data_IF_221822943616
#
_entry.id   IF_221822943616
#
_cell.length_a   1.000
_cell.length_b   1.000
_cell.length_c   1.000
_cell.angle_alpha   90.00
_cell.angle_beta   90.00
_cell.angle_gamma   90.00
#
_symmetry.space_group_name_H-M   'P 1'
#
loop_
_entity.id
_entity.type
_entity.pdbx_description
1 polymer ?
#
# COMPACT_ATOMS: atom_id res chain seq x y z
N UNK A 1 3.19 -93.96 -53.62
CA UNK A 1 3.34 -92.81 -52.75
C UNK A 1 2.19 -91.80 -52.38
N UNK A 2 1.05 -92.30 -51.03
CA UNK A 2 0.34 -91.83 -50.87
C UNK A 2 1.08 -90.52 -49.95
N UNK A 3 0.38 -89.07 -50.61
CA UNK A 3 0.70 -88.10 -49.95
C UNK A 3 0.50 -87.39 -48.51
N UNK A 4 1.01 -87.52 -47.60
CA UNK A 4 0.49 -87.13 -46.03
C UNK A 4 0.05 -85.86 -45.87
N UNK A 5 -1.26 -86.29 -45.85
CA UNK A 5 -2.65 -85.14 -46.07
C UNK A 5 -2.87 -84.70 -44.66
N UNK A 6 -2.18 -85.36 -43.47
CA UNK A 6 -2.66 -84.72 -42.21
C UNK A 6 -1.68 -83.30 -41.48
N UNK A 7 -0.37 -83.31 -42.17
CA UNK A 7 0.12 -82.19 -41.85
C UNK A 7 -0.02 -81.11 -42.10
N UNK A 8 -0.72 -81.05 -43.37
CA UNK A 8 -1.21 -79.87 -44.35
C UNK A 8 -2.96 -79.23 -43.61
N UNK A 9 -3.23 -80.31 -42.91
CA UNK A 9 -4.61 -79.74 -42.15
C UNK A 9 -4.42 -78.69 -40.71
N UNK A 10 -3.45 -80.20 -40.04
CA UNK A 10 -3.33 -79.34 -38.96
C UNK A 10 -2.12 -77.90 -38.84
N UNK A 11 -2.05 -77.60 -40.04
CA UNK A 11 -0.67 -76.31 -39.84
C UNK A 11 -1.71 -74.95 -40.27
N UNK A 12 -3.11 -75.48 -41.05
CA UNK A 12 -4.24 -74.48 -41.32
C UNK A 12 -5.08 -74.02 -39.96
N UNK A 13 -5.27 -75.36 -38.96
CA UNK A 13 -6.20 -75.05 -37.86
C UNK A 13 -5.15 -74.26 -37.15
N UNK A 14 -3.98 -74.70 -37.11
CA UNK A 14 -3.06 -73.36 -35.93
C UNK A 14 -2.91 -72.33 -36.53
N UNK A 15 -2.88 -72.18 -38.06
CA UNK A 15 -2.70 -70.57 -38.66
C UNK A 15 -3.88 -70.03 -38.16
N UNK A 16 -5.05 -70.44 -38.46
CA UNK A 16 -5.97 -69.96 -38.22
C UNK A 16 -6.26 -69.43 -36.47
N UNK A 17 -6.26 -70.17 -35.51
CA UNK A 17 -6.02 -70.03 -34.09
C UNK A 17 -5.34 -68.87 -33.95
N UNK A 18 -4.27 -68.67 -34.47
CA UNK A 18 -2.68 -68.06 -34.28
C UNK A 18 -3.77 -66.12 -34.89
N UNK A 19 -4.44 -66.31 -36.00
CA UNK A 19 -4.54 -65.25 -36.42
C UNK A 19 -6.43 -64.77 -35.65
N UNK A 20 -7.17 -65.58 -35.26
CA UNK A 20 -7.98 -65.23 -34.04
C UNK A 20 -7.67 -64.84 -32.45
N UNK A 21 -6.30 -65.24 -32.08
CA UNK A 21 -5.96 -64.27 -31.09
C UNK A 21 -5.21 -63.47 -30.90
N UNK A 22 -4.63 -62.90 -32.55
CA UNK A 22 -4.04 -61.83 -32.44
C UNK A 22 -4.81 -61.05 -32.90
N UNK A 23 -6.11 -60.80 -33.59
CA UNK A 23 -7.15 -60.11 -33.66
C UNK A 23 -7.93 -59.91 -32.10
N UNK A 24 -8.25 -60.41 -31.18
CA UNK A 24 -8.50 -60.63 -29.48
C UNK A 24 -7.31 -59.69 -28.93
N UNK A 25 -6.42 -60.00 -29.12
CA UNK A 25 -5.17 -59.22 -28.92
C UNK A 25 -5.42 -57.46 -29.15
N UNK A 26 -5.71 -57.62 -30.72
CA UNK A 26 -5.77 -55.68 -31.13
C UNK A 26 -7.02 -55.65 -30.18
N UNK A 27 -8.37 -56.19 -30.59
CA UNK A 27 -9.39 -55.80 -29.80
C UNK A 27 -9.09 -54.88 -28.40
N UNK A 28 -8.27 -55.79 -27.87
CA UNK A 28 -8.39 -55.90 -26.22
C UNK A 28 -7.28 -54.19 -26.26
N UNK A 29 -6.26 -54.31 -27.17
CA UNK A 29 -5.27 -52.84 -26.76
C UNK A 29 -6.20 -51.89 -27.59
N UNK A 30 -6.76 -51.49 -28.36
CA UNK A 30 -7.80 -50.69 -29.08
C UNK A 30 -8.43 -50.34 -28.06
N UNK A 31 -9.03 -51.75 -27.40
CA UNK A 31 -9.98 -50.77 -26.13
C UNK A 31 -9.95 -50.05 -24.88
N UNK A 32 -8.37 -50.46 -24.51
CA UNK A 32 -7.46 -50.53 -23.18
C UNK A 32 -7.09 -48.90 -23.72
N UNK A 33 -7.06 -48.04 -25.25
CA UNK A 33 -6.50 -47.12 -25.60
C UNK A 33 -7.57 -45.82 -25.53
N UNK A 34 -8.72 -46.05 -25.87
CA UNK A 34 -9.92 -45.38 -25.83
C UNK A 34 -9.81 -45.10 -24.48
N UNK A 35 -10.44 -46.45 -23.92
CA UNK A 35 -10.98 -45.91 -22.23
C UNK A 35 -9.58 -45.09 -21.18
N UNK A 36 -8.05 -45.26 -21.61
CA UNK A 36 -7.58 -44.49 -20.67
C UNK A 36 -7.72 -43.12 -21.59
N UNK A 37 -7.71 -43.27 -23.13
CA UNK A 37 -7.85 -41.56 -23.61
C UNK A 37 -8.67 -41.25 -22.81
N UNK A 38 -10.11 -41.40 -22.72
CA UNK A 38 -11.54 -40.90 -22.45
C UNK A 38 -11.19 -40.38 -20.87
N UNK A 39 -10.44 -40.91 -19.93
CA UNK A 39 -10.27 -40.99 -18.93
C UNK A 39 -9.09 -39.90 -18.44
N UNK A 40 -8.01 -39.68 -19.24
CA UNK A 40 -7.20 -38.58 -19.65
C UNK A 40 -7.82 -37.16 -19.84
N UNK A 41 -8.56 -37.16 -20.87
CA UNK A 41 -9.58 -36.20 -21.28
C UNK A 41 -10.28 -35.53 -20.35
N UNK A 42 -11.07 -36.36 -19.49
CA UNK A 42 -12.42 -35.69 -18.24
C UNK A 42 -11.03 -35.39 -17.21
N UNK A 43 -10.21 -35.86 -17.22
CA UNK A 43 -9.16 -35.37 -15.89
C UNK A 43 -8.55 -33.62 -16.41
N UNK A 44 -8.36 -33.72 -17.71
CA UNK A 44 -7.96 -32.22 -18.20
C UNK A 44 -9.10 -31.08 -18.26
N UNK A 45 -10.07 -31.98 -18.46
CA UNK A 45 -11.61 -30.62 -18.49
C UNK A 45 -11.82 -30.32 -17.08
N UNK A 46 -12.01 -31.29 -15.89
CA UNK A 46 -11.82 -31.24 -14.82
C UNK A 46 -11.06 -29.95 -14.15
N UNK A 47 -9.59 -30.25 -14.49
CA UNK A 47 -8.20 -29.19 -14.38
C UNK A 47 -8.55 -28.18 -15.00
N UNK A 48 -9.00 -27.67 -16.14
CA UNK A 48 -9.69 -26.69 -16.59
C UNK A 48 -10.67 -25.83 -16.08
N UNK A 49 -11.80 -26.80 -15.83
CA UNK A 49 -13.03 -26.17 -14.62
C UNK A 49 -12.50 -25.81 -13.58
N UNK A 50 -11.62 -26.13 -13.28
CA UNK A 50 -11.13 -25.80 -11.33
C UNK A 50 -9.79 -24.38 -12.14
N UNK A 51 -8.98 -24.48 -13.09
CA UNK A 51 -8.52 -23.24 -13.30
C UNK A 51 -9.60 -22.11 -13.59
N UNK A 52 -10.58 -22.25 -14.40
CA UNK A 52 -11.60 -21.10 -14.63
C UNK A 52 -12.44 -20.77 -13.44
N UNK A 53 -12.48 -21.60 -12.63
CA UNK A 53 -13.37 -21.31 -11.74
C UNK A 53 -12.24 -20.66 -10.73
N UNK A 54 -11.05 -21.09 -10.39
CA UNK A 54 -10.53 -20.25 -9.66
C UNK A 54 -10.03 -18.58 -10.62
N UNK A 55 -9.95 -18.65 -11.29
CA UNK A 55 -9.46 -17.27 -12.21
C UNK A 55 -11.08 -16.71 -12.09
N UNK A 56 -12.07 -17.04 -12.27
CA UNK A 56 -13.20 -16.67 -11.92
C UNK A 56 -13.61 -16.08 -10.48
N UNK A 57 -13.34 -16.99 -9.35
CA UNK A 57 -13.60 -16.13 -8.26
C UNK A 57 -12.23 -15.17 -7.83
N UNK A 58 -11.09 -15.20 -8.35
CA UNK A 58 -10.43 -14.22 -8.19
C UNK A 58 -10.68 -12.66 -8.61
N UNK A 59 -11.19 -13.19 -9.85
CA UNK A 59 -12.08 -11.85 -10.72
C UNK A 59 -13.00 -10.81 -10.09
N UNK A 60 -14.03 -11.60 -9.69
CA UNK A 60 -14.92 -11.21 -9.22
C UNK A 60 -14.17 -10.57 -7.44
N UNK A 61 -13.65 -10.86 -6.75
CA UNK A 61 -13.18 -10.90 -5.93
C UNK A 61 -12.13 -9.22 -6.02
N UNK A 62 -11.14 -8.86 -7.10
CA UNK A 62 -10.52 -8.25 -7.37
C UNK A 62 -11.77 -6.94 -7.91
N UNK A 63 -12.73 -7.18 -8.23
CA UNK A 63 -14.33 -6.43 -8.92
C UNK A 63 -14.60 -5.88 -7.79
N UNK A 64 -15.18 -6.25 -6.90
CA UNK A 64 -15.35 -6.13 -4.88
C UNK A 64 -14.40 -5.04 -4.71
N UNK A 65 -13.10 -5.67 -4.59
CA UNK A 65 -12.37 -4.83 -3.79
C UNK A 65 -11.85 -3.51 -4.65
N UNK A 66 -12.08 -3.44 -5.86
CA UNK A 66 -11.96 -1.91 -6.58
C UNK A 66 -12.98 -1.17 -6.74
N UNK A 67 -14.51 -1.78 -6.48
CA UNK A 67 -15.56 -0.89 -5.85
C UNK A 67 -15.36 -0.50 -4.76
N UNK A 68 -15.00 -1.27 -3.58
CA UNK A 68 -14.78 -0.81 -2.30
C UNK A 68 -13.86 0.45 -2.08
N UNK A 69 -12.47 0.27 -2.76
CA UNK A 69 -11.09 1.48 -2.86
C UNK A 69 -12.23 2.33 -3.39
N UNK A 70 -13.29 2.52 -4.66
CA UNK A 70 -13.87 3.71 -5.15
C UNK A 70 -14.56 4.27 -4.18
N UNK A 71 -15.51 3.92 -3.43
CA UNK A 71 -16.18 4.34 -2.96
C UNK A 71 -16.09 4.66 -1.40
N UNK A 72 -14.53 4.29 -0.72
CA UNK A 72 -14.06 4.38 0.14
C UNK A 72 -13.04 5.81 -0.21
N UNK A 73 -12.45 6.27 -1.59
CA UNK A 73 -11.97 7.24 -1.96
C UNK A 73 -13.13 8.52 -2.28
N UNK A 74 -14.27 8.25 -2.72
CA UNK A 74 -15.15 9.21 -2.60
C UNK A 74 -15.80 9.47 -1.76
N UNK A 75 -16.14 9.32 -0.12
CA UNK A 75 -16.52 9.27 0.63
C UNK A 75 -15.29 9.85 1.49
N UNK A 76 -14.53 9.97 1.08
CA UNK A 76 -12.62 10.26 1.76
C UNK A 76 -12.36 11.67 1.21
N UNK A 77 -12.63 11.76 -0.19
CA UNK A 77 -12.41 13.23 -0.44
C UNK A 77 -14.12 13.82 -0.22
N UNK A 78 -14.72 13.68 0.01
CA UNK A 78 -16.48 14.64 0.83
C UNK A 78 -16.00 14.87 2.01
N UNK A 79 -15.28 13.86 2.79
CA UNK A 79 -14.59 14.14 4.25
C UNK A 79 -13.76 15.17 4.13
N UNK A 80 -12.58 15.17 3.17
CA UNK A 80 -11.67 16.09 3.00
C UNK A 80 -12.40 17.67 2.04
N UNK A 81 -13.10 17.34 1.54
CA UNK A 81 -13.79 18.62 0.93
C UNK A 81 -14.67 19.45 2.37
N UNK A 82 -15.17 18.56 3.08
CA UNK A 82 -15.62 19.35 4.24
C UNK A 82 -14.74 19.20 5.42
N UNK A 83 -13.50 18.96 5.48
CA UNK A 83 -12.82 19.19 6.64
C UNK A 83 -11.16 20.10 6.34
N UNK A 84 -11.37 20.52 4.84
CA UNK A 84 -10.45 21.72 4.46
C UNK A 84 -11.34 23.42 4.30
N UNK A 85 -13.12 22.79 4.07
CA UNK A 85 -13.55 24.23 3.85
C UNK A 85 -13.49 25.30 4.80
N UNK A 86 -13.23 24.82 5.78
CA UNK A 86 -12.91 25.46 7.07
C UNK A 86 -12.18 24.54 7.93
N UNK A 87 -10.82 24.94 8.11
CA UNK A 87 -9.74 24.32 8.78
C UNK A 87 -10.26 24.76 10.27
N UNK A 88 -10.01 23.86 10.95
CA UNK A 88 -9.99 24.50 12.65
C UNK A 88 -8.52 25.28 13.03
N UNK A 89 -6.84 25.04 12.27
CA UNK A 89 -6.19 25.33 12.67
C UNK A 89 -5.88 26.72 12.01
N UNK A 90 -5.40 27.96 12.64
CA UNK A 90 -4.91 29.15 12.02
C UNK A 90 -3.51 29.39 11.76
N UNK A 91 -3.40 30.71 11.23
CA UNK A 91 -1.56 30.75 10.99
C UNK A 91 -1.34 31.56 12.56
N UNK A 92 -0.04 31.53 12.83
CA UNK A 92 0.51 32.37 13.81
C UNK A 92 0.29 34.05 13.30
N UNK A 93 -0.12 34.73 14.53
CA UNK A 93 -0.08 35.84 13.78
C UNK A 93 1.27 36.40 14.42
N UNK A 94 1.64 36.06 15.17
CA UNK A 94 3.39 36.51 15.91
C UNK A 94 3.99 36.66 14.87
N UNK A 95 4.87 38.18 14.74
CA UNK A 95 6.08 38.15 14.11
C UNK A 95 7.09 37.51 15.29
N UNK A 96 7.40 36.37 15.74
CA UNK A 96 8.20 35.78 16.73
C UNK A 96 9.70 36.31 16.24
N UNK A 97 10.66 35.67 16.81
CA UNK A 97 12.17 35.94 17.23
C UNK A 97 12.31 35.00 16.37
N UNK A 98 13.59 34.70 15.11
CA UNK A 98 14.14 33.77 14.93
C UNK A 98 14.90 32.79 15.67
N UNK A 99 15.20 33.31 16.54
CA UNK A 99 16.41 32.31 17.58
C UNK A 99 15.04 32.08 18.28
N UNK A 100 13.94 32.13 18.68
CA UNK A 100 12.86 31.46 19.31
C UNK A 100 12.31 30.73 18.68
N UNK A 101 12.69 30.55 17.48
CA UNK A 101 12.11 29.69 16.61
C UNK A 101 12.71 28.15 16.83
N UNK A 102 14.44 28.49 16.77
CA UNK A 102 15.65 27.42 17.41
C UNK A 102 15.83 26.84 18.29
N UNK A 103 15.47 27.52 19.44
CA UNK A 103 14.41 27.26 20.79
C UNK A 103 13.87 25.73 21.20
N UNK A 104 12.37 26.74 20.30
CA UNK A 104 11.47 25.71 20.28
C UNK A 104 11.63 24.61 19.52
N UNK A 105 12.24 24.22 18.22
CA UNK A 105 12.89 23.48 17.56
C UNK A 105 13.65 22.23 18.72
N UNK A 106 14.64 22.73 19.38
CA UNK A 106 15.29 21.57 20.21
C UNK A 106 14.06 21.40 21.47
N UNK A 107 13.44 21.84 21.94
CA UNK A 107 12.26 21.90 22.75
C UNK A 107 11.48 20.46 22.63
N UNK A 108 11.03 20.79 21.06
CA UNK A 108 10.22 20.05 20.32
C UNK A 108 10.80 18.40 20.55
N UNK A 109 12.06 18.54 20.15
CA UNK A 109 12.94 17.04 19.68
C UNK A 109 12.99 16.32 20.80
N UNK A 110 13.26 17.36 21.99
CA UNK A 110 13.66 16.61 23.09
C UNK A 110 12.52 16.07 23.89
N UNK A 111 11.49 16.57 23.77
CA UNK A 111 10.04 16.16 24.52
C UNK A 111 9.47 14.91 23.48
N UNK A 112 9.67 14.88 21.94
CA UNK A 112 9.49 13.64 21.15
C UNK A 112 10.45 12.59 21.74
N UNK A 113 11.85 13.06 21.86
CA UNK A 113 12.58 11.65 22.05
C UNK A 113 12.42 11.25 23.38
N UNK A 114 12.08 12.29 24.26
CA UNK A 114 11.68 11.51 25.56
C UNK A 114 10.01 10.89 25.62
N UNK A 115 9.60 11.34 25.17
CA UNK A 115 7.93 10.23 24.70
C UNK A 115 8.16 8.69 24.24
N UNK A 116 9.04 9.16 23.13
CA UNK A 116 9.58 8.03 22.34
C UNK A 116 10.59 7.35 22.96
N UNK A 117 11.27 7.23 23.66
CA UNK A 117 11.94 6.44 24.92
C UNK A 117 11.57 5.03 25.19
N UNK A 118 10.38 4.70 25.79
CA UNK A 118 10.39 3.39 25.63
C UNK A 118 9.97 2.92 24.77
N UNK A 119 9.61 3.22 23.24
CA UNK A 119 10.01 2.18 22.11
C UNK A 119 10.68 2.57 21.47
N UNK A 120 12.38 2.85 21.64
CA UNK A 120 13.29 3.30 20.88
C UNK A 120 12.96 4.29 19.99
N UNK A 121 12.07 5.20 19.93
CA UNK A 121 11.17 6.04 18.58
C UNK A 121 12.84 6.69 18.33
N UNK A 122 12.87 6.38 16.62
CA UNK A 122 14.03 7.88 15.75
C UNK A 122 13.29 8.38 15.06
N UNK A 123 14.07 9.55 15.56
CA UNK A 123 13.29 10.85 14.78
C UNK A 123 14.29 11.80 14.27
N UNK A 124 14.23 12.14 13.12
CA UNK A 124 15.43 13.17 12.10
C UNK A 124 15.27 14.35 13.42
N UNK A 125 16.85 14.72 13.73
CA UNK A 125 16.92 16.14 14.29
C UNK A 125 16.49 16.85 14.64
N UNK A 126 17.04 17.54 13.51
CA UNK A 126 16.07 18.77 12.53
C UNK A 126 14.61 19.00 12.18
N UNK A 127 13.70 17.50 12.72
CA UNK A 127 12.30 17.86 12.20
C UNK A 127 12.18 18.10 10.80
N UNK A 128 12.91 17.70 9.98
CA UNK A 128 12.97 18.62 8.36
C UNK A 128 13.50 19.64 8.07
N UNK A 129 13.72 20.49 8.65
CA UNK A 129 14.50 21.81 9.03
C UNK A 129 16.26 22.12 8.62
N UNK A 130 16.82 20.59 8.21
CA UNK A 130 18.22 21.00 7.91
C UNK A 130 18.45 21.97 6.85
N UNK A 131 17.34 21.83 5.91
CA UNK A 131 17.94 23.32 4.98
C UNK A 131 18.11 24.48 5.39
N UNK A 132 17.70 24.99 6.82
CA UNK A 132 17.27 25.74 7.11
C UNK A 132 18.04 25.88 8.96
N UNK A 133 19.37 25.01 8.92
CA UNK A 133 19.96 24.49 9.72
C UNK A 133 20.62 26.26 9.79
N UNK A 134 21.37 26.89 9.10
CA UNK A 134 22.37 27.90 8.47
C UNK A 134 21.72 29.26 8.40
N UNK A 135 20.56 29.09 7.69
CA UNK A 135 19.99 29.81 7.17
C UNK A 135 18.71 31.01 8.23
N UNK A 136 18.63 32.14 8.96
CA UNK A 136 17.86 33.06 10.06
C UNK A 136 16.54 33.27 8.69
N UNK A 137 15.52 32.43 9.41
CA UNK A 137 14.06 32.71 8.25
C UNK A 137 14.16 34.31 8.03
N UNK A 138 13.50 34.57 7.47
CA UNK A 138 13.03 36.41 7.44
C UNK A 138 11.99 36.40 8.06
N UNK A 139 11.37 37.52 8.85
CA UNK A 139 10.41 37.63 9.67
C UNK A 139 8.95 37.51 9.00
N UNK A 140 9.16 37.58 7.18
CA UNK A 140 8.23 37.54 6.62
C UNK A 140 7.79 35.86 6.52
N UNK A 141 8.81 34.92 6.35
CA UNK A 141 8.56 33.55 6.51
C UNK A 141 8.45 32.96 7.95
N UNK A 142 8.63 33.58 8.60
CA UNK A 142 8.99 32.74 9.94
C UNK A 142 7.71 32.29 10.42
N UNK A 143 5.80 33.30 10.56
CA UNK A 143 5.08 32.32 11.02
C UNK A 143 4.54 31.00 10.31
N UNK A 144 5.30 31.03 8.61
CA UNK A 144 4.75 29.73 8.07
C UNK A 144 6.18 28.27 8.53
N UNK A 145 7.28 29.01 9.23
CA UNK A 145 8.10 27.97 9.76
C UNK A 145 7.93 27.49 11.47
N UNK A 146 6.90 28.28 11.78
CA UNK A 146 6.24 27.92 13.10
C UNK A 146 5.49 27.41 12.74
N UNK A 147 3.67 27.54 11.76
CA UNK A 147 3.38 26.36 11.63
C UNK A 147 3.85 25.17 10.97
N UNK A 148 5.28 25.20 9.84
CA UNK A 148 5.84 23.72 9.79
C UNK A 148 5.99 22.89 11.38
N UNK A 149 6.64 24.00 12.15
CA UNK A 149 7.14 23.07 13.33
C UNK A 149 5.68 22.60 13.65
N UNK A 150 4.66 23.13 14.11
CA UNK A 150 3.61 22.70 14.86
C UNK A 150 2.73 21.45 14.49
N UNK A 151 2.92 21.54 12.66
CA UNK A 151 2.70 19.97 12.04
C UNK A 151 3.56 19.45 12.51
N UNK A 152 5.27 19.08 12.06
CA UNK A 152 5.78 18.45 12.33
C UNK A 152 5.98 18.27 13.93
N UNK A 153 5.41 18.42 14.89
CA UNK A 153 5.26 18.56 16.76
C UNK A 153 4.17 16.78 16.23
N UNK A 154 2.84 17.90 15.69
CA UNK A 154 1.84 16.93 15.20
C UNK A 154 2.16 15.75 14.82
N UNK A 155 2.10 15.67 13.68
CA UNK A 155 2.59 14.54 12.81
C UNK A 155 3.82 13.48 13.92
N UNK A 156 4.69 14.12 14.44
CA UNK A 156 5.39 12.81 15.43
C UNK A 156 4.59 12.63 16.88
N UNK A 157 4.10 13.23 17.71
CA UNK A 157 3.32 13.03 18.72
C UNK A 157 1.84 12.19 17.82
N UNK A 158 1.56 12.17 17.24
CA UNK A 158 0.27 10.83 16.18
C UNK A 158 0.99 9.76 15.97
N UNK A 159 2.64 9.87 15.47
CA UNK A 159 3.70 8.41 15.35
C UNK A 159 3.71 7.89 16.46
N UNK A 160 4.07 8.66 17.41
CA UNK A 160 4.18 8.10 18.93
C UNK A 160 3.27 7.53 19.65
N UNK A 161 1.83 7.78 19.30
CA UNK A 161 0.42 7.68 20.14
C UNK A 161 0.44 6.33 19.16
N UNK A 162 0.93 5.76 17.72
CA UNK A 162 0.24 4.89 16.74
C UNK A 162 2.05 3.84 16.75
N UNK A 163 2.72 3.82 17.84
CA UNK A 163 3.63 3.48 17.72
C UNK A 163 4.60 3.36 17.07
N UNK A 164 4.96 3.74 16.13
CA UNK A 164 5.74 4.00 14.68
C UNK A 164 7.44 3.91 15.50
N UNK A 165 8.09 2.94 14.61
CA UNK A 165 9.30 2.75 15.59
C UNK A 165 10.25 4.24 14.89
N UNK A 166 10.47 4.60 13.26
CA UNK A 166 11.20 5.22 13.19
C UNK A 166 10.28 6.46 12.09
N UNK A 167 10.81 7.51 12.47
CA UNK A 167 10.62 8.30 11.05
C UNK A 167 12.17 8.59 10.22
N UNK A 168 12.31 8.67 9.01
CA UNK A 168 13.75 7.98 8.97
C UNK A 168 14.15 9.63 8.11
N UNK A 169 12.49 10.03 7.69
CA UNK A 169 13.18 11.41 7.09
C UNK A 169 12.02 12.40 6.81
N UNK A 170 11.88 13.66 6.76
CA UNK A 170 11.38 14.61 6.64
C UNK A 170 11.73 15.61 5.76
N UNK A 171 10.87 16.14 4.53
CA UNK A 171 11.10 17.27 3.73
C UNK A 171 9.88 18.11 3.05
N UNK A 172 9.72 19.30 4.02
CA UNK A 172 8.96 20.37 3.62
C UNK A 172 8.82 20.76 2.49
N UNK A 173 7.57 20.58 1.42
CA UNK A 173 7.30 20.94 0.42
C UNK A 173 7.05 22.41 0.02
N UNK A 174 6.37 22.88 -0.96
CA UNK A 174 6.20 24.36 -1.37
C UNK A 174 4.40 24.64 -0.86
N UNK A 175 4.69 25.48 0.01
CA UNK A 175 3.37 25.75 0.15
C UNK A 175 2.40 26.26 -1.16
N UNK A 176 0.92 25.73 -0.78
CA UNK A 176 0.07 26.41 -2.30
C UNK A 176 -0.96 27.05 -1.13
N UNK A 177 -1.22 28.25 -1.63
CA UNK A 177 -2.52 28.82 -1.66
C UNK A 177 -3.99 28.56 -2.94
N UNK A 178 -5.09 28.45 -1.93
CA UNK A 178 -6.19 27.89 -2.41
C UNK A 178 -7.22 29.02 -2.76
N UNK A 179 -7.40 29.12 -3.42
CA UNK A 179 -8.01 30.34 -3.74
C UNK A 179 -10.13 30.28 -3.53
N UNK A 180 -11.05 30.77 -2.92
CA UNK A 180 -12.22 30.93 -3.43
C UNK A 180 -12.71 31.04 -5.00
N UNK A 181 -13.58 30.23 -5.55
CA UNK A 181 -14.15 30.68 -6.85
C UNK A 181 -13.95 31.96 -7.51
N UNK A 182 -13.84 33.11 -6.49
CA UNK A 182 -13.88 34.20 -7.29
C UNK A 182 -12.39 34.91 -7.32
N UNK A 183 -11.66 33.80 -6.92
CA UNK A 183 -10.13 33.79 -7.43
C UNK A 183 -9.30 35.47 -6.15
N UNK A 184 -10.14 36.02 -5.56
CA UNK A 184 -10.03 37.22 -4.61
C UNK A 184 -9.57 36.71 -3.28
N UNK A 185 -10.16 35.81 -2.60
CA UNK A 185 -9.55 35.84 -1.26
C UNK A 185 -8.67 34.12 -0.86
N UNK A 186 -8.26 34.16 0.04
CA UNK A 186 -7.50 32.45 -0.23
C UNK A 186 -8.53 31.80 1.26
N UNK A 187 -9.01 31.14 0.63
CA UNK A 187 -9.62 29.99 1.54
C UNK A 187 -8.80 29.33 1.84
N UNK A 188 -8.07 28.79 1.95
CA UNK A 188 -7.07 28.30 2.99
C UNK A 188 -5.35 27.95 2.14
N UNK A 189 -4.34 27.99 3.29
CA UNK A 189 -2.96 27.36 2.67
C UNK A 189 -2.71 25.87 3.14
N UNK A 190 -2.13 25.19 1.73
CA UNK A 190 -1.35 23.86 2.20
C UNK A 190 -0.13 23.68 1.96
N UNK A 191 0.01 23.24 3.57
CA UNK A 191 1.20 22.63 3.93
C UNK A 191 1.76 21.27 3.85
N UNK A 192 2.23 21.12 2.39
CA UNK A 192 2.58 19.67 2.07
C UNK A 192 3.93 19.41 2.87
N UNK A 193 4.08 18.04 3.49
CA UNK A 193 5.34 17.70 4.63
C UNK A 193 5.36 16.46 3.81
N UNK A 194 6.65 15.35 3.15
CA UNK A 194 6.91 14.55 2.47
C UNK A 194 7.61 14.06 4.04
N UNK A 195 7.22 12.27 4.35
CA UNK A 195 7.60 12.00 5.35
C UNK A 195 8.29 10.32 5.05
N UNK A 196 9.34 9.68 5.57
CA UNK A 196 9.56 8.30 5.09
C UNK A 196 9.22 7.92 6.69
N UNK A 197 8.29 6.76 6.26
CA UNK A 197 8.32 6.10 8.16
C UNK A 197 8.64 4.41 7.93
N UNK A 198 9.60 4.13 8.85
CA UNK A 198 9.58 2.53 8.81
C UNK A 198 9.43 2.01 9.88
N UNK A 199 7.75 1.02 9.91
CA UNK A 199 7.04 0.67 10.96
C UNK A 199 6.93 -1.16 10.38
N UNK A 200 5.70 -1.33 11.27
CA UNK A 200 4.93 -2.26 10.77
C UNK A 200 3.40 -1.72 10.07
N UNK A 201 2.59 -2.80 9.25
CA UNK A 201 1.31 -2.61 8.77
C UNK A 201 0.01 -2.02 9.63
N UNK A 202 0.61 -2.50 11.02
CA UNK A 202 -0.26 -2.38 12.28
C UNK A 202 -0.83 -0.57 12.42
N UNK A 203 0.71 -0.10 12.97
CA UNK A 203 1.46 1.26 12.84
C UNK A 203 1.18 2.03 12.21
N UNK A 204 1.05 1.94 10.69
CA UNK A 204 0.81 2.75 9.53
C UNK A 204 -0.91 2.52 9.28
N UNK A 205 -1.92 1.62 9.85
CA UNK A 205 -3.28 1.99 9.81
C UNK A 205 -3.55 2.62 10.75
N UNK A 206 -3.29 2.41 11.78
CA UNK A 206 -3.12 3.17 13.11
C UNK A 206 -2.74 4.55 12.96
N UNK A 207 -2.09 4.80 12.45
CA UNK A 207 -1.44 6.53 12.20
C UNK A 207 -2.17 7.23 11.18
N UNK A 208 -2.82 6.66 10.29
CA UNK A 208 -3.60 7.07 9.44
C UNK A 208 -4.79 7.45 9.58
N UNK A 209 -5.86 6.38 10.59
CA UNK A 209 -6.97 6.37 11.47
C UNK A 209 -6.88 8.18 12.09
N UNK A 210 -5.73 8.03 13.33
CA UNK A 210 -5.26 9.09 13.78
C UNK A 210 -5.31 10.45 12.99
N UNK A 211 -5.01 10.54 11.77
CA UNK A 211 -4.83 11.34 11.02
C UNK A 211 -6.12 11.95 11.03
N UNK A 212 -7.21 11.59 10.61
CA UNK A 212 -8.49 11.70 10.01
C UNK A 212 -9.42 12.33 11.52
N UNK A 213 -8.72 11.89 12.65
CA UNK A 213 -9.39 12.58 13.66
C UNK A 213 -8.36 13.86 14.15
N UNK A 214 -7.51 14.11 13.72
CA UNK A 214 -6.24 15.10 14.64
C UNK A 214 -7.32 16.24 14.23
N UNK A 215 -6.97 17.56 15.10
CA UNK A 215 -7.17 19.19 15.02
C UNK A 215 -6.43 19.15 14.15
N UNK A 216 -5.33 19.36 13.32
CA UNK A 216 -5.25 19.90 12.01
C UNK A 216 -5.59 19.33 10.97
N UNK A 217 -6.62 19.08 9.93
CA UNK A 217 -6.79 18.61 8.77
C UNK A 217 -5.77 18.16 8.08
N UNK A 218 -5.37 17.18 8.09
CA UNK A 218 -4.48 16.49 7.74
C UNK A 218 -5.02 15.26 6.20
N UNK A 219 -4.29 15.45 4.91
CA UNK A 219 -5.01 14.64 3.77
C UNK A 219 -3.65 13.68 3.55
N UNK A 220 -3.90 12.15 2.95
CA UNK A 220 -2.43 11.86 2.56
C UNK A 220 -3.01 11.85 0.81
N UNK A 221 -1.98 13.14 0.23
CA UNK A 221 -2.12 13.19 -1.33
C UNK A 221 -1.73 12.20 -2.18
N UNK A 222 -0.17 11.79 -1.73
CA UNK A 222 1.12 10.39 -2.11
C UNK A 222 1.03 9.71 -1.04
N UNK A 223 1.41 8.23 -1.97
CA UNK A 223 1.31 7.48 -1.16
C UNK A 223 2.30 6.19 -1.19
N UNK A 224 3.47 5.89 -1.04
CA UNK A 224 4.30 4.53 -1.76
C UNK A 224 4.81 3.38 -0.83
N UNK A 225 4.38 2.11 -0.72
CA UNK A 225 5.04 1.35 0.29
C UNK A 225 5.94 0.59 -0.54
N UNK A 226 6.90 0.41 0.45
CA UNK A 226 7.76 -0.90 0.25
C UNK A 226 8.12 -1.86 1.14
N UNK A 227 7.73 -3.33 0.99
CA UNK A 227 7.87 -3.98 1.97
C UNK A 227 8.94 -4.91 1.66
N UNK A 228 10.00 -5.08 3.22
CA UNK A 228 10.82 -5.39 3.11
C UNK A 228 10.52 -6.96 2.55
N UNK A 229 11.46 -7.77 1.68
CA UNK A 229 11.65 -8.99 1.44
C UNK A 229 11.89 -9.95 2.44
N UNK A 230 12.87 -9.34 3.42
CA UNK A 230 13.79 -10.29 4.46
C UNK A 230 12.87 -11.10 5.26
N UNK A 231 13.32 -12.95 5.22
CA UNK A 231 12.95 -13.35 5.80
C UNK A 231 13.23 -13.19 7.82
N UNK A 232 12.90 -13.52 8.74
CA UNK A 232 13.56 -13.32 10.16
C UNK A 232 12.98 -12.19 11.01
N UNK A 233 13.15 -11.46 11.82
CA UNK A 233 12.84 -10.19 12.25
C UNK A 233 12.12 -9.00 11.85
N UNK A 234 12.45 -8.96 10.66
CA UNK A 234 12.41 -7.97 9.85
C UNK A 234 11.40 -8.16 8.92
N UNK A 235 10.58 -9.54 8.80
CA UNK A 235 9.17 -9.66 8.21
C UNK A 235 8.02 -9.11 8.54
N UNK A 236 7.38 -8.41 7.68
CA UNK A 236 6.46 -7.52 7.61
C UNK A 236 6.62 -6.00 7.95
N UNK A 237 7.98 -5.50 7.85
CA UNK A 237 8.51 -4.28 8.30
C UNK A 237 8.36 -3.93 6.78
N UNK A 238 7.79 -2.51 6.99
CA UNK A 238 7.58 -1.62 5.78
C UNK A 238 8.44 -0.52 5.79
N UNK A 239 8.51 0.25 4.72
CA UNK A 239 8.93 1.56 4.65
C UNK A 239 7.98 2.27 3.83
N UNK A 240 6.95 3.52 4.52
CA UNK A 240 5.97 4.12 3.63
C UNK A 240 6.90 5.32 3.43
N UNK A 241 6.34 5.83 2.32
CA UNK A 241 6.71 7.07 2.05
C UNK A 241 5.26 8.19 1.63
N UNK A 242 4.89 8.75 2.81
CA UNK A 242 3.96 9.67 2.52
C UNK A 242 4.08 11.23 2.49
N UNK A 243 3.02 11.56 1.83
CA UNK A 243 2.81 13.32 1.04
C UNK A 243 1.61 13.72 2.08
N UNK A 244 2.15 14.35 3.55
CA UNK A 244 0.81 14.73 4.07
C UNK A 244 0.49 16.09 3.63
N UNK A 245 -0.88 16.57 3.59
CA UNK A 245 -1.34 18.24 3.18
C UNK A 245 -1.51 18.50 4.40
N UNK A 246 -1.50 19.20 4.81
CA UNK A 246 -2.03 19.97 6.31
C UNK A 246 -2.64 21.83 5.74
N UNK A 247 -3.84 21.35 5.67
CA UNK A 247 -4.91 22.95 5.55
C UNK A 247 -4.83 23.65 6.92
N UNK A 248 -4.83 24.89 6.87
CA UNK A 248 -4.47 25.94 7.14
C UNK A 248 -4.98 26.92 7.09
N UNK A 249 -6.10 27.83 7.98
CA UNK A 249 -6.40 28.97 7.73
C UNK A 249 -5.87 29.86 7.52
N UNK A 250 -5.80 31.34 6.76
CA UNK A 250 -4.51 32.39 6.81
C UNK A 250 -5.30 33.43 8.12
N UNK A 251 -4.16 34.02 8.39
CA UNK A 251 -4.53 34.79 9.63
C UNK A 251 -5.61 35.90 8.87
N UNK A 252 -6.31 36.15 10.52
CA UNK A 252 -7.52 37.28 9.92
C UNK A 252 -6.66 38.48 9.64
N UNK A 253 -6.93 39.44 8.97
CA UNK A 253 -6.80 40.74 9.20
C UNK A 253 -7.83 41.52 10.23
N UNK A 254 -7.05 41.85 10.98
CA UNK A 254 -7.78 42.81 12.36
C UNK A 254 -8.10 43.95 11.59
#
# INVERSE_FOLDING_TARGET
>A
MPKNTGDSLMTKIVLGVIILVSFLFLGIVVYQKTMFGSAVGGKQEELKAYKDKGLGNLNSEKNRLEKQLNSLQEATKDMTVMLFSKPGSKMSMEVGDPLKLKEELYKVQNKIKEAGAAINFQFPFWLGFDKYEHDIPSAADLPYRVKQLDIIKEIGNLALASKVPEISGIEFLEIKKVFAEDNKEILYMEFPVKVILKCRNENLINLLYKFSAADIPFRIDSFKIKVSAEEGEAAGRLTAELVIVAAILPAEKT
#
